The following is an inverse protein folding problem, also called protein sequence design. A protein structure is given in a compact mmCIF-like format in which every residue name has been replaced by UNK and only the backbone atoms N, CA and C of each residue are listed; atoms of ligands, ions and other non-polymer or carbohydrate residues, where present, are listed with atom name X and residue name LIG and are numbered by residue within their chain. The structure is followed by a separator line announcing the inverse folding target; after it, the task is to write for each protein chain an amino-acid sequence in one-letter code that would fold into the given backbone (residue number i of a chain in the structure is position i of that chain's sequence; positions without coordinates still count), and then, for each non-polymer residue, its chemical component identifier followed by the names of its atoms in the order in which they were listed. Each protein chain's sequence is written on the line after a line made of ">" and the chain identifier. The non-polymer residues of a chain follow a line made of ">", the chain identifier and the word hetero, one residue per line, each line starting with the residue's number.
data_IF_186516990814
#
_entry.id   IF_186516990814
#
_cell.length_a   1.000
_cell.length_b   1.000
_cell.length_c   1.000
_cell.angle_alpha   90.00
_cell.angle_beta   90.00
_cell.angle_gamma   90.00
#
_symmetry.space_group_name_H-M   'P 1'
#
loop_
_entity.id
_entity.type
_entity.pdbx_description
1 polymer ?
#
# COMPACT_ATOMS: atom_id res chain seq x y z
N UNK A 1 -6.25 15.26 -13.14
CA UNK A 1 -7.69 15.04 -12.99
C UNK A 1 -8.30 14.63 -12.28
N UNK A 2 -9.08 15.35 -11.53
CA UNK A 2 -9.80 14.59 -9.98
C UNK A 2 -10.40 14.00 -10.69
N UNK A 3 -10.88 13.03 -9.44
CA UNK A 3 -11.29 11.77 -9.14
C UNK A 3 -13.00 12.07 -8.99
N UNK A 4 -13.87 11.71 -9.46
CA UNK A 4 -15.23 11.65 -9.08
C UNK A 4 -15.59 10.84 -7.79
N UNK A 5 -15.21 11.23 -6.70
CA UNK A 5 -15.60 10.07 -5.63
C UNK A 5 -16.94 10.26 -4.90
N UNK A 6 -17.14 9.41 -4.16
CA UNK A 6 -18.51 8.98 -3.79
C UNK A 6 -18.39 8.09 -2.30
N UNK A 7 -18.81 8.49 -0.98
CA UNK A 7 -18.60 7.85 0.26
C UNK A 7 -18.36 5.86 -0.03
N UNK A 8 -17.83 5.64 0.54
CA UNK A 8 -17.49 3.56 0.16
C UNK A 8 -19.00 3.60 1.31
N UNK A 9 -19.32 4.10 2.23
CA UNK A 9 -20.54 3.70 3.50
C UNK A 9 -20.33 2.29 3.78
N UNK A 10 -18.72 1.62 3.97
CA UNK A 10 -18.69 0.57 4.81
C UNK A 10 -19.05 0.42 6.51
N UNK A 11 -19.82 -0.63 6.76
CA UNK A 11 -19.62 -0.90 8.03
C UNK A 11 -18.87 -0.89 9.18
N UNK A 12 -18.91 -0.09 10.38
CA UNK A 12 -17.64 0.01 10.78
C UNK A 12 -18.44 0.42 11.94
N UNK A 13 -17.90 -0.36 13.17
CA UNK A 13 -17.83 0.39 14.91
C UNK A 13 -17.19 1.30 14.80
N UNK A 14 -17.74 2.38 15.82
CA UNK A 14 -17.20 3.94 16.00
C UNK A 14 -15.42 3.24 17.07
N UNK A 15 -15.31 2.36 17.47
CA UNK A 15 -14.13 1.62 18.11
C UNK A 15 -13.01 0.74 17.23
N UNK A 16 -13.38 0.51 15.91
CA UNK A 16 -13.05 -0.37 15.00
C UNK A 16 -12.61 0.49 13.92
N UNK A 17 -11.79 0.26 13.21
CA UNK A 17 -11.42 0.53 11.83
C UNK A 17 -12.81 -0.32 11.13
N UNK A 18 -12.79 0.58 9.82
CA UNK A 18 -13.29 -0.68 8.64
C UNK A 18 -12.50 -1.69 8.12
N UNK A 19 -13.20 -2.97 8.55
CA UNK A 19 -12.43 -4.49 8.00
C UNK A 19 -12.69 -5.37 7.04
N UNK A 20 -12.14 -5.72 6.46
CA UNK A 20 -12.78 -6.46 5.45
C UNK A 20 -12.06 -8.09 5.55
N UNK A 21 -12.51 -9.16 5.83
CA UNK A 21 -11.69 -10.38 6.83
C UNK A 21 -11.97 -11.49 5.60
N UNK A 22 -11.29 -12.80 5.45
CA UNK A 22 -12.08 -14.01 5.27
C UNK A 22 -10.09 -14.58 5.02
N UNK A 23 -10.87 -15.59 4.32
CA UNK A 23 -9.69 -16.47 3.52
C UNK A 23 -8.87 -15.72 2.51
N UNK A 24 -7.71 -16.44 2.52
CA UNK A 24 -7.14 -15.88 0.83
C UNK A 24 -7.77 -16.88 -0.41
N UNK A 25 -8.22 -17.94 -0.20
CA UNK A 25 -9.17 -18.66 -0.97
C UNK A 25 -10.31 -19.37 -0.62
N UNK A 26 -11.33 -19.01 -1.44
CA UNK A 26 -12.62 -20.03 -1.24
C UNK A 26 -12.10 -21.25 -1.98
N UNK A 27 -11.80 -22.36 -0.63
CA UNK A 27 -11.03 -23.55 -0.68
C UNK A 27 -12.14 -24.60 -1.02
N UNK A 28 -12.79 -24.87 -0.06
CA UNK A 28 -14.47 -25.77 0.16
C UNK A 28 -15.81 -24.59 0.59
N UNK A 29 -16.62 -25.33 0.59
CA UNK A 29 -17.92 -24.63 1.26
C UNK A 29 -17.91 -24.53 2.56
N UNK A 30 -17.95 -25.78 3.42
CA UNK A 30 -17.50 -25.76 4.75
C UNK A 30 -16.50 -25.01 5.13
N UNK A 31 -15.63 -24.79 4.69
CA UNK A 31 -14.04 -24.00 5.07
C UNK A 31 -14.66 -22.24 4.84
N UNK A 32 -15.45 -22.13 4.04
CA UNK A 32 -16.11 -20.42 3.77
C UNK A 32 -16.89 -20.28 4.62
N UNK A 33 -18.04 -20.84 4.90
CA UNK A 33 -18.91 -20.72 6.10
C UNK A 33 -18.62 -21.14 6.93
N UNK A 34 -17.59 -21.81 7.66
CA UNK A 34 -17.15 -21.86 9.11
C UNK A 34 -16.21 -21.06 9.19
N UNK A 35 -15.59 -20.35 8.65
CA UNK A 35 -14.84 -19.21 8.16
C UNK A 35 -15.10 -17.92 8.74
N UNK A 36 -16.69 -17.36 7.55
CA UNK A 36 -17.69 -16.67 8.00
C UNK A 36 -18.06 -16.27 9.40
N UNK A 37 -18.92 -17.83 9.61
CA UNK A 37 -19.45 -17.65 10.76
C UNK A 37 -18.62 -16.89 11.87
N UNK A 38 -17.83 -17.82 12.33
CA UNK A 38 -16.45 -17.37 13.39
C UNK A 38 -16.47 -16.37 13.48
N UNK A 39 -16.55 -15.47 11.82
CA UNK A 39 -15.78 -13.73 11.85
C UNK A 39 -17.60 -13.19 12.25
N UNK A 40 -18.14 -13.36 11.69
CA UNK A 40 -19.87 -12.98 12.41
C UNK A 40 -19.76 -12.48 13.22
N UNK A 41 -19.69 -13.81 14.16
CA UNK A 41 -19.67 -14.33 15.99
C UNK A 41 -19.07 -13.09 16.11
N UNK A 42 -17.50 -12.66 15.80
CA UNK A 42 -16.68 -11.33 16.67
C UNK A 42 -16.82 -10.33 15.42
N UNK A 43 -18.61 -9.63 15.77
CA UNK A 43 -18.61 -8.41 14.87
C UNK A 43 -17.98 -7.91 13.60
N UNK A 44 -17.35 -9.12 12.73
CA UNK A 44 -17.00 -8.40 11.67
C UNK A 44 -18.31 -8.47 10.30
N UNK A 45 -18.44 -6.88 9.49
CA UNK A 45 -19.40 -6.85 8.65
C UNK A 45 -18.95 -7.13 7.13
N UNK A 46 -17.83 -7.19 6.73
CA UNK A 46 -17.68 -7.63 5.56
C UNK A 46 -16.57 -8.51 5.49
N UNK A 47 -17.08 -9.57 4.76
CA UNK A 47 -16.15 -11.09 4.59
C UNK A 47 -15.69 -10.81 3.03
N UNK A 48 -14.49 -11.37 2.61
CA UNK A 48 -13.54 -11.73 1.55
C UNK A 48 -13.44 -13.40 1.46
N UNK A 49 -13.19 -13.43 0.63
CA UNK A 49 -12.40 -14.54 -0.21
C UNK A 49 -12.32 -14.74 -1.91
N UNK A 50 -10.86 -14.79 -1.92
CA UNK A 50 -10.99 -14.83 -3.66
C UNK A 50 -10.75 -16.21 -4.09
N UNK A 51 -11.74 -16.37 -5.19
CA UNK A 51 -12.55 -17.08 -5.86
C UNK A 51 -11.10 -17.31 -7.43
N UNK A 52 -10.66 -16.54 -7.56
CA UNK A 52 -9.92 -16.58 -8.68
C UNK A 52 -8.05 -16.44 -8.23
N UNK A 53 -7.56 -17.39 -8.56
CA UNK A 53 -6.18 -17.07 -7.91
C UNK A 53 -5.48 -16.98 -8.89
N UNK A 54 -4.73 -15.63 -9.35
CA UNK A 54 -3.00 -15.53 -9.97
C UNK A 54 -2.07 -16.29 -9.71
N UNK A 55 -1.30 -17.27 -10.40
CA UNK A 55 -0.20 -17.55 -9.60
C UNK A 55 1.20 -16.72 -10.41
N UNK A 56 1.85 -16.93 -9.32
CA UNK A 56 3.35 -16.57 -10.19
C UNK A 56 3.96 -17.69 -10.64
N UNK A 57 3.38 -18.83 -10.48
CA UNK A 57 4.46 -20.13 -10.71
C UNK A 57 3.41 -21.30 -10.86
N UNK A 58 3.39 -22.10 -12.10
CA UNK A 58 2.45 -22.97 -12.17
C UNK A 58 2.39 -24.51 -11.27
N UNK A 59 1.18 -24.85 -11.01
CA UNK A 59 0.92 -26.23 -10.09
C UNK A 59 0.40 -25.68 -8.83
N UNK A 60 0.51 -24.49 -8.39
CA UNK A 60 -0.66 -23.90 -7.11
C UNK A 60 -2.15 -24.00 -6.96
N UNK A 61 -2.59 -24.08 -6.47
CA UNK A 61 -4.46 -23.26 -6.43
C UNK A 61 -4.37 -22.35 -6.94
N UNK A 62 -5.28 -22.76 -8.31
CA UNK A 62 -5.64 -21.68 -8.95
C UNK A 62 -7.29 -21.18 -8.94
N UNK A 63 -7.69 -21.67 -7.41
CA UNK A 63 -9.04 -20.99 -7.48
C UNK A 63 -10.08 -21.89 -7.75
N UNK A 64 -11.39 -21.85 -7.22
CA UNK A 64 -12.59 -23.02 -7.39
C UNK A 64 -13.55 -22.35 -8.87
N UNK A 65 -13.05 -20.96 -8.69
CA UNK A 65 -13.59 -19.75 -10.05
C UNK A 65 -14.88 -19.56 -9.76
N UNK A 66 -16.35 -19.90 -10.73
CA UNK A 66 -17.56 -19.75 -10.49
C UNK A 66 -18.00 -20.46 -9.46
N UNK A 67 -17.89 -21.69 -9.28
CA UNK A 67 -17.79 -23.18 -8.28
C UNK A 67 -18.25 -22.65 -6.91
N UNK A 68 -16.65 -21.23 -6.75
CA UNK A 68 -17.37 -20.88 -4.89
C UNK A 68 -18.11 -19.73 -4.99
N UNK A 69 -18.56 -19.19 -5.92
CA UNK A 69 -19.39 -17.72 -5.59
C UNK A 69 -20.43 -17.79 -5.27
N UNK A 70 -21.23 -19.16 -5.29
CA UNK A 70 -22.82 -19.39 -4.69
C UNK A 70 -22.59 -19.30 -2.98
N UNK A 71 -21.19 -19.95 -2.46
CA UNK A 71 -20.83 -20.11 -0.81
C UNK A 71 -20.56 -19.03 -0.77
N UNK A 72 -20.21 -17.98 -1.33
CA UNK A 72 -19.87 -16.92 -0.97
C UNK A 72 -21.08 -15.93 -0.83
N UNK A 73 -22.60 -16.13 -2.21
CA UNK A 73 -23.41 -15.66 -1.69
C UNK A 73 -23.91 -16.24 -0.41
N UNK A 74 -23.63 -17.99 0.23
CA UNK A 74 -24.58 -18.30 0.95
C UNK A 74 -23.97 -17.34 2.35
N UNK A 75 -22.41 -16.95 2.45
CA UNK A 75 -22.16 -16.25 3.50
C UNK A 75 -23.29 -14.82 3.85
N UNK A 76 -23.85 -14.31 2.49
CA UNK A 76 -24.16 -13.15 2.50
C UNK A 76 -25.49 -13.21 3.28
N UNK A 77 -26.27 -14.47 2.59
CA UNK A 77 -27.72 -14.86 3.42
C UNK A 77 -27.66 -15.16 4.46
N UNK A 78 -26.49 -16.26 4.98
CA UNK A 78 -26.64 -16.65 6.49
C UNK A 78 -26.16 -15.61 7.59
N UNK A 79 -25.45 -14.84 7.17
CA UNK A 79 -24.57 -14.19 8.13
C UNK A 79 -24.77 -12.34 7.94
N UNK A 80 -25.23 -12.13 7.02
CA UNK A 80 -25.81 -11.03 6.73
C UNK A 80 -24.81 -9.90 6.24
N UNK A 81 -23.53 -10.30 6.67
CA UNK A 81 -21.87 -9.76 5.83
C UNK A 81 -22.08 -9.59 4.56
N UNK A 82 -21.52 -8.29 4.27
CA UNK A 82 -21.04 -7.57 2.90
C UNK A 82 -19.91 -8.82 2.22
N UNK A 83 -19.95 -9.47 0.92
CA UNK A 83 -19.59 -9.86 0.45
C UNK A 83 -18.23 -9.21 -0.28
N UNK A 84 -17.00 -9.91 -0.95
CA UNK A 84 -15.96 -9.06 -1.71
C UNK A 84 -15.06 -10.46 -2.35
N UNK A 85 -14.63 -10.10 -3.29
CA UNK A 85 -14.07 -10.77 -3.75
C UNK A 85 -12.84 -10.26 -5.03
N UNK A 86 -12.03 -11.01 -5.63
CA UNK A 86 -11.11 -10.47 -6.39
C UNK A 86 -11.41 -10.45 -7.88
N UNK A 87 -11.25 -9.48 -8.77
CA UNK A 87 -12.07 -9.60 -9.96
C UNK A 87 -10.32 -9.28 -11.00
N UNK A 88 -10.08 -10.08 -11.99
CA UNK A 88 -8.77 -9.81 -12.53
C UNK A 88 -9.56 -9.56 -14.32
N UNK A 89 -10.86 -10.29 -14.90
CA UNK A 89 -11.06 -10.14 -16.63
C UNK A 89 -12.91 -9.80 -16.20
N UNK A 90 -12.96 -9.26 -17.54
CA UNK A 90 -14.49 -8.77 -17.81
C UNK A 90 -15.51 -9.89 -17.31
N UNK A 91 -15.08 -11.43 -17.51
CA UNK A 91 -15.79 -12.66 -16.95
C UNK A 91 -15.80 -12.64 -15.61
N UNK A 92 -14.91 -12.13 -14.98
CA UNK A 92 -15.16 -12.45 -13.50
C UNK A 92 -15.98 -11.14 -12.93
N UNK A 93 -15.86 -9.87 -13.62
CA UNK A 93 -16.93 -9.21 -12.93
C UNK A 93 -18.52 -9.07 -13.47
N UNK A 94 -18.76 -10.00 -14.43
CA UNK A 94 -19.94 -10.53 -14.98
C UNK A 94 -20.30 -11.65 -13.51
N UNK A 95 -19.71 -12.68 -13.83
CA UNK A 95 -20.03 -13.74 -12.62
C UNK A 95 -19.89 -13.27 -11.59
N UNK A 96 -19.40 -12.07 -10.79
CA UNK A 96 -19.18 -11.81 -9.44
C UNK A 96 -20.90 -10.80 -9.37
N UNK A 97 -21.20 -10.40 -10.13
CA UNK A 97 -22.19 -9.53 -9.95
C UNK A 97 -23.17 -9.96 -10.04
N UNK A 98 -23.76 -11.53 -11.31
CA UNK A 98 -24.49 -12.25 -11.16
C UNK A 98 -24.88 -12.49 -9.90
N UNK A 99 -23.68 -13.43 -9.14
CA UNK A 99 -24.26 -13.96 -7.86
C UNK A 99 -24.46 -12.83 -6.72
N UNK A 100 -24.05 -11.81 -7.33
CA UNK A 100 -24.58 -10.73 -6.15
C UNK A 100 -23.47 -10.27 -4.77
N UNK A 101 -22.35 -10.33 -5.42
CA UNK A 101 -20.97 -9.87 -5.05
C UNK A 101 -21.08 -8.37 -4.68
N UNK A 102 -20.86 -7.84 -3.38
CA UNK A 102 -20.96 -6.79 -2.97
C UNK A 102 -19.87 -5.30 -3.15
N UNK A 103 -19.06 -5.79 -3.28
CA UNK A 103 -17.39 -4.91 -3.30
C UNK A 103 -16.51 -6.03 -4.45
N UNK A 104 -16.25 -5.33 -4.81
CA UNK A 104 -14.99 -6.22 -5.98
C UNK A 104 -13.61 -5.37 -5.76
N UNK A 105 -12.56 -6.17 -5.47
CA UNK A 105 -11.04 -5.64 -5.26
C UNK A 105 -10.22 -6.27 -6.54
N UNK A 106 -9.65 -5.27 -7.43
CA UNK A 106 -8.54 -5.52 -8.37
C UNK A 106 -6.93 -5.80 -8.32
N UNK A 107 -6.78 -7.03 -8.13
CA UNK A 107 -5.32 -7.34 -7.54
C UNK A 107 -4.03 -7.10 -8.27
N UNK A 108 -3.03 -6.72 -7.28
CA UNK A 108 -1.75 -6.41 -7.66
C UNK A 108 -1.26 -6.42 -8.98
N UNK A 109 -1.06 -8.06 -9.45
CA UNK A 109 -0.73 -8.13 -10.85
C UNK A 109 -1.64 -7.53 -12.24
N UNK A 110 -3.14 -7.57 -11.94
CA UNK A 110 -3.78 -6.94 -12.91
C UNK A 110 -3.99 -5.21 -12.62
N UNK A 111 -3.54 -4.42 -11.52
CA UNK A 111 -3.46 -3.27 -11.39
C UNK A 111 -2.18 -2.72 -12.20
N UNK A 112 -1.29 -3.16 -12.44
CA UNK A 112 0.00 -3.50 -12.84
C UNK A 112 -0.23 -3.28 -14.88
N UNK A 113 -1.11 -3.74 -15.00
CA UNK A 113 -1.48 -4.11 -16.36
C UNK A 113 -2.86 -2.79 -17.09
N UNK A 114 -2.45 -1.66 -17.61
CA UNK A 114 -3.38 -0.48 -18.46
C UNK A 114 -4.53 -1.68 -19.10
N UNK A 115 -3.72 -2.70 -20.04
CA UNK A 115 -4.89 -3.04 -20.98
C UNK A 115 -6.15 -3.79 -19.88
N UNK A 116 -5.65 -4.52 -19.26
CA UNK A 116 -6.18 -5.47 -18.20
C UNK A 116 -6.96 -4.64 -17.52
N UNK A 117 -6.70 -3.38 -16.63
CA UNK A 117 -7.76 -2.09 -16.15
C UNK A 117 -8.38 -1.52 -17.32
N UNK A 118 -8.07 -1.54 -18.36
CA UNK A 118 -9.33 -1.16 -19.31
C UNK A 118 -10.18 -1.92 -19.87
N UNK A 119 -10.04 -3.09 -19.57
CA UNK A 119 -11.40 -3.93 -19.95
C UNK A 119 -11.45 -4.27 -18.81
N UNK A 120 -11.24 -4.06 -17.53
CA UNK A 120 -12.16 -4.09 -16.62
C UNK A 120 -13.57 -3.10 -16.00
N UNK A 121 -12.65 -1.92 -16.94
CA UNK A 121 -13.18 -0.55 -17.01
C UNK A 121 -14.16 -0.53 -17.71
N UNK A 122 -13.99 -0.89 -18.42
CA UNK A 122 -15.17 -1.09 -19.61
C UNK A 122 -16.29 -1.95 -19.40
N UNK A 123 -16.17 -2.79 -18.89
CA UNK A 123 -17.06 -4.00 -18.08
C UNK A 123 -17.71 -3.42 -16.70
N UNK A 124 -16.94 -2.40 -16.14
CA UNK A 124 -18.20 -1.99 -14.66
C UNK A 124 -18.85 -0.60 -15.61
N UNK A 125 -18.84 -0.58 -16.55
CA UNK A 125 -19.79 0.96 -16.85
C UNK A 125 -21.08 0.35 -16.88
N UNK A 126 -21.57 1.38 -16.28
CA UNK A 126 -22.91 1.54 -16.06
C UNK A 126 -22.95 0.54 -14.29
N UNK A 127 -22.02 -0.03 -13.79
CA UNK A 127 -22.34 -0.70 -12.59
C UNK A 127 -22.25 0.23 -11.74
N UNK A 128 -23.20 0.30 -10.41
CA UNK A 128 -22.81 0.44 -8.79
C UNK A 128 -22.98 -0.33 -7.98
N UNK A 129 -21.49 -1.28 -8.07
CA UNK A 129 -20.94 -1.72 -6.85
C UNK A 129 -19.57 -0.85 -6.56
N UNK A 130 -18.90 -0.80 -5.13
CA UNK A 130 -17.74 -0.73 -4.23
C UNK A 130 -16.80 -1.44 -5.55
N UNK A 131 -15.64 -0.17 -5.55
CA UNK A 131 -14.54 -1.00 -6.49
C UNK A 131 -13.18 -0.59 -5.36
N UNK A 132 -12.71 -1.70 -5.04
CA UNK A 132 -10.99 -1.41 -4.80
C UNK A 132 -9.84 -1.67 -5.10
N UNK A 133 -8.84 -0.67 -4.97
CA UNK A 133 -7.48 -1.01 -6.02
C UNK A 133 -6.67 -1.46 -5.63
N UNK A 134 -6.08 -2.74 -5.91
CA UNK A 134 -5.08 -2.66 -5.18
C UNK A 134 -4.01 -2.46 -5.90
N UNK A 135 -2.73 -1.38 -5.12
CA UNK A 135 -1.34 -0.76 -5.28
C UNK A 135 -0.19 -2.41 -6.39
N UNK A 136 -0.26 -1.62 -7.70
CA UNK A 136 1.23 -2.58 -8.37
C UNK A 136 1.74 -3.27 -7.27
N UNK A 137 2.03 -4.26 -8.08
CA UNK A 137 3.34 -5.42 -7.71
C UNK A 137 4.48 -3.98 -7.45
N UNK A 138 4.75 -3.43 -8.13
CA UNK A 138 5.89 -2.18 -8.43
C UNK A 138 5.55 -1.03 -7.97
N UNK A 139 6.96 -0.52 -7.19
CA UNK A 139 6.29 0.63 -6.17
C UNK A 139 6.73 2.14 -7.49
N UNK A 140 5.22 1.58 -8.05
CA UNK A 140 5.03 3.16 -9.08
C UNK A 140 3.81 3.49 -8.83
N UNK A 141 3.15 4.69 -8.30
CA UNK A 141 2.15 5.50 -8.05
C UNK A 141 1.63 6.05 -9.40
N UNK A 142 2.51 6.34 -10.96
CA UNK A 142 1.60 6.95 -11.38
C UNK A 142 0.70 5.66 -12.26
N UNK A 143 1.14 4.75 -11.75
CA UNK A 143 0.57 3.59 -12.53
C UNK A 143 -0.63 3.40 -11.37
N UNK A 144 -0.44 3.16 -10.34
CA UNK A 144 -1.71 2.84 -9.17
C UNK A 144 -2.79 4.25 -9.58
N UNK A 145 -2.65 5.28 -9.71
CA UNK A 145 -2.97 6.53 -10.37
C UNK A 145 -3.80 6.19 -11.05
N UNK A 146 -3.16 6.08 -12.33
CA UNK A 146 -3.44 5.44 -13.63
C UNK A 146 -4.80 4.22 -13.57
N UNK A 147 -4.70 3.29 -12.62
CA UNK A 147 -5.69 1.92 -12.64
C UNK A 147 -6.71 2.56 -12.06
N UNK A 148 -6.52 3.79 -10.58
CA UNK A 148 -8.12 3.96 -9.78
C UNK A 148 -8.56 4.99 -10.88
N UNK A 149 -8.17 6.25 -11.79
CA UNK A 149 -8.58 7.03 -12.28
C UNK A 149 -9.48 6.01 -13.86
N UNK A 150 -8.52 4.69 -14.55
CA UNK A 150 -10.02 4.05 -15.41
C UNK A 150 -11.27 3.35 -14.65
N UNK A 151 -11.33 3.27 -13.80
CA UNK A 151 -11.94 2.94 -12.83
C UNK A 151 -13.01 3.96 -12.89
N UNK A 152 -12.85 4.74 -12.69
CA UNK A 152 -13.44 5.94 -11.99
C UNK A 152 -14.02 6.98 -13.39
N UNK A 153 -13.14 6.97 -14.33
CA UNK A 153 -13.64 7.11 -15.80
C UNK A 153 -14.78 6.49 -16.29
N UNK A 154 -14.79 4.96 -15.95
CA UNK A 154 -15.71 4.18 -16.21
C UNK A 154 -17.38 4.33 -15.50
N UNK A 155 -17.61 5.64 -14.27
CA UNK A 155 -18.20 5.83 -14.15
C UNK A 155 -18.49 5.27 -12.53
N UNK A 156 -17.58 4.54 -11.53
CA UNK A 156 -17.52 3.89 -10.09
C UNK A 156 -17.15 4.92 -9.76
N UNK A 157 -17.46 5.98 -8.87
CA UNK A 157 -17.79 6.67 -7.99
C UNK A 157 -17.29 6.10 -6.67
N UNK A 158 -18.08 4.80 -5.92
CA UNK A 158 -17.81 4.16 -4.57
C UNK A 158 -16.05 3.38 -4.84
N UNK A 159 -15.02 4.04 -4.72
CA UNK A 159 -13.63 3.91 -5.35
C UNK A 159 -12.93 4.03 -3.88
N UNK A 160 -12.18 3.09 -3.87
CA UNK A 160 -10.70 2.78 -2.74
C UNK A 160 -9.49 2.37 -3.22
N UNK A 161 -8.59 2.72 -2.86
CA UNK A 161 -7.09 2.11 -2.72
C UNK A 161 -6.93 0.51 -1.83
N UNK A 162 -6.52 0.35 -1.96
CA UNK A 162 -5.47 -1.20 -1.33
C UNK A 162 -4.10 -1.21 -1.54
N UNK A 163 -3.40 -0.90 -0.05
CA UNK A 163 -1.60 -0.87 0.12
C UNK A 163 -1.83 -1.92 0.43
N UNK A 164 -0.99 -3.07 -0.38
CA UNK A 164 -0.70 -4.54 -0.06
C UNK A 164 1.04 -4.03 -0.27
N UNK A 165 1.51 -3.51 -0.31
CA UNK A 165 3.53 -3.14 -0.63
C UNK A 165 3.45 -3.84 -1.57
N UNK A 166 4.83 -3.51 -1.74
CA UNK A 166 5.73 -3.38 -3.22
C UNK A 166 6.64 -4.96 -3.30
N UNK A 167 6.94 -5.47 -4.38
CA UNK A 167 7.82 -6.34 -4.66
C UNK A 167 9.02 -5.68 -4.84
N UNK A 168 10.27 -6.24 -3.94
CA UNK A 168 11.50 -5.90 -3.74
C UNK A 168 12.25 -7.69 -3.35
N UNK A 169 13.29 -6.85 -4.84
CA UNK A 169 14.45 -7.77 -3.97
C UNK A 169 14.92 -8.22 -3.21
N UNK A 170 15.41 -7.63 -2.26
CA UNK A 170 15.96 -7.40 -0.64
C UNK A 170 14.38 -7.76 0.25
N UNK A 171 14.47 -9.25 0.27
CA UNK A 171 13.50 -9.87 1.02
C UNK A 171 14.01 -9.99 2.57
N UNK A 172 14.41 -9.20 3.37
CA UNK A 172 14.79 -9.51 4.57
C UNK A 172 13.32 -9.72 5.88
N UNK A 173 12.96 -9.03 5.85
CA UNK A 173 11.34 -9.15 6.78
C UNK A 173 10.10 -9.06 6.09
N UNK A 174 9.79 -8.38 5.35
CA UNK A 174 8.62 -8.52 4.89
C UNK A 174 8.16 -9.39 3.63
N UNK A 175 7.50 -9.72 3.26
CA UNK A 175 6.78 -10.85 1.83
C UNK A 175 7.07 -9.11 0.49
N UNK A 176 6.29 -8.52 0.92
CA UNK A 176 6.25 -7.09 -0.03
C UNK A 176 6.95 -5.56 0.95
N UNK A 177 7.72 -4.96 0.53
CA UNK A 177 8.27 -3.96 1.13
C UNK A 177 7.03 -2.93 1.23
N UNK A 178 6.60 -2.32 2.59
CA UNK A 178 5.40 -1.50 2.68
C UNK A 178 5.23 -0.31 1.93
N UNK A 179 6.63 0.36 2.21
CA UNK A 179 7.03 1.74 1.41
C UNK A 179 6.32 3.01 1.24
N UNK A 180 5.96 2.82 2.75
CA UNK A 180 4.71 4.00 3.27
C UNK A 180 4.41 5.11 2.25
N UNK A 181 5.98 5.76 2.37
CA UNK A 181 5.83 6.84 1.26
C UNK A 181 4.96 7.28 0.37
N UNK A 182 4.91 6.26 -0.59
CA UNK A 182 3.85 5.65 -1.48
C UNK A 182 2.19 6.05 -1.58
N UNK A 183 1.72 5.05 -0.55
CA UNK A 183 0.07 5.49 -0.06
C UNK A 183 0.16 6.92 0.42
N UNK A 184 1.19 7.27 1.30
CA UNK A 184 1.14 8.37 2.16
C UNK A 184 1.26 9.47 0.79
N UNK A 185 1.93 9.70 -0.26
CA UNK A 185 1.89 10.55 -1.38
C UNK A 185 0.11 10.55 -2.20
N UNK A 186 -0.22 8.84 -2.39
CA UNK A 186 -1.51 8.69 -2.90
C UNK A 186 -2.16 9.94 -2.25
N UNK A 187 -2.50 9.79 -0.85
CA UNK A 187 -3.12 10.18 0.02
C UNK A 187 -3.18 12.04 0.34
N UNK A 188 -2.01 12.10 -0.27
CA UNK A 188 -1.77 13.64 -0.03
C UNK A 188 -1.93 14.55 -1.85
N UNK A 189 -2.04 13.33 -2.73
CA UNK A 189 -2.94 13.68 -3.85
C UNK A 189 -4.61 13.72 -4.35
N UNK A 190 -4.63 13.20 -3.82
CA UNK A 190 -6.13 12.76 -3.71
C UNK A 190 -7.00 12.17 -2.35
N UNK A 191 -6.99 13.09 -1.38
CA UNK A 191 -6.83 13.22 -0.29
C UNK A 191 -8.59 12.45 0.64
N UNK A 192 -9.83 12.38 -0.53
CA UNK A 192 -11.01 11.93 -0.13
C UNK A 192 -10.85 10.31 -0.70
N UNK A 193 -10.07 10.24 -1.54
CA UNK A 193 -9.90 8.50 -1.78
C UNK A 193 -9.52 7.74 -0.34
N UNK A 194 -10.09 6.94 0.08
CA UNK A 194 -9.55 5.92 1.05
C UNK A 194 -8.70 4.95 0.94
N UNK A 195 -8.05 4.80 1.45
CA UNK A 195 -7.01 3.82 1.53
C UNK A 195 -7.01 2.73 2.91
N UNK A 196 -6.98 1.44 2.78
CA UNK A 196 -7.31 0.22 3.04
C UNK A 196 -5.98 -0.40 3.10
N UNK A 197 -5.14 -0.91 4.20
CA UNK A 197 -4.26 -1.52 4.72
C UNK A 197 -4.32 -3.52 4.14
N UNK A 198 -3.26 -3.58 3.35
CA UNK A 198 -3.31 -5.49 3.66
C UNK A 198 -1.91 -5.67 4.24
N UNK A 199 -2.38 -6.17 5.07
CA UNK A 199 -1.42 -6.66 6.38
C UNK A 199 -0.88 -8.04 6.43
N UNK A 200 -1.84 -8.56 5.87
CA UNK A 200 -1.30 -10.01 5.32
C UNK A 200 -0.36 -10.11 4.60
N UNK A 201 -0.74 -9.34 3.30
CA UNK A 201 -0.07 -9.65 1.80
C UNK A 201 1.80 -8.79 1.88
N UNK A 202 1.66 -7.78 2.91
CA UNK A 202 2.48 -6.91 3.56
C UNK A 202 4.04 -7.99 4.28
N UNK A 203 3.22 -8.59 5.03
CA UNK A 203 3.93 -9.32 6.07
C UNK A 203 4.18 -10.47 5.98
N UNK A 204 3.50 -11.60 4.82
CA UNK A 204 3.69 -12.86 4.44
C UNK A 204 3.50 -13.45 5.76
N UNK A 205 3.68 -13.21 6.70
CA UNK A 205 3.86 -13.95 8.06
C UNK A 205 2.94 -13.33 9.31
N UNK A 206 2.57 -14.59 10.31
CA UNK A 206 1.12 -13.49 11.07
C UNK A 206 1.72 -12.71 12.41
N UNK A 207 2.96 -13.25 12.87
CA UNK A 207 3.74 -12.45 13.78
C UNK A 207 3.71 -11.09 13.44
N UNK A 208 4.13 -10.48 11.89
CA UNK A 208 3.51 -8.99 11.41
C UNK A 208 2.56 -8.68 11.48
N UNK A 209 1.20 -9.07 11.50
CA UNK A 209 -0.27 -8.75 11.62
C UNK A 209 -0.37 -7.24 11.98
N UNK A 210 -0.55 -7.98 13.54
CA UNK A 210 -0.56 -6.74 14.35
C UNK A 210 0.01 -5.51 14.53
N UNK A 211 1.64 -5.68 14.36
CA UNK A 211 2.25 -4.35 14.15
C UNK A 211 1.84 -3.68 13.18
N UNK A 212 1.67 -4.24 11.38
CA UNK A 212 1.55 -3.49 10.38
C UNK A 212 0.04 -3.47 10.21
N UNK A 213 -1.28 -3.51 11.14
CA UNK A 213 -2.51 -3.29 11.84
C UNK A 213 -2.44 -1.99 11.90
N UNK A 214 -1.66 -2.12 13.07
CA UNK A 214 -1.19 -0.44 13.88
C UNK A 214 -0.62 0.51 13.12
N UNK A 215 0.20 0.39 12.43
CA UNK A 215 1.06 0.99 11.66
C UNK A 215 0.08 1.60 10.71
N UNK A 216 -0.59 1.21 9.82
CA UNK A 216 -1.63 1.76 9.42
C UNK A 216 -2.90 2.63 9.97
N UNK A 217 -3.14 2.19 11.08
CA UNK A 217 -4.02 3.33 12.48
C UNK A 217 -3.26 4.40 11.98
N UNK A 218 -1.91 4.32 12.71
CA UNK A 218 -0.88 5.55 12.94
C UNK A 218 -0.52 6.35 11.50
N UNK A 219 -1.02 5.64 10.36
CA UNK A 219 -1.05 6.68 9.07
C UNK A 219 -2.15 7.33 9.05
N UNK A 220 -3.36 6.97 9.51
CA UNK A 220 -4.45 7.36 9.23
C UNK A 220 -5.16 7.15 8.24
N UNK A 221 -5.04 5.59 7.66
CA UNK A 221 -5.52 4.44 7.07
C UNK A 221 -6.94 4.31 7.31
N UNK A 222 -8.00 4.09 6.45
CA UNK A 222 -9.19 3.92 6.85
C UNK A 222 -9.56 2.30 7.13
N UNK A 223 -9.12 1.58 6.86
CA UNK A 223 -9.62 0.26 7.50
C UNK A 223 -8.01 -0.67 6.89
N UNK A 224 -8.81 -1.95 6.82
CA UNK A 224 -7.80 -3.00 6.92
C UNK A 224 -8.63 -4.27 6.01
N UNK A 225 -7.62 -4.97 5.51
CA UNK A 225 -8.09 -6.12 4.49
C UNK A 225 -7.38 -7.39 5.01
N UNK A 226 -7.91 -8.61 5.70
CA UNK A 226 -7.01 -8.98 6.23
C UNK A 226 -7.39 -10.61 5.96
N UNK A 227 -6.18 -11.40 5.53
CA UNK A 227 -6.51 -12.88 5.36
C UNK A 227 -6.87 -13.72 6.66
N UNK A 228 -8.03 -14.03 6.71
CA UNK A 228 -8.65 -14.95 8.31
C UNK A 228 -9.05 -16.54 7.74
N UNK A 229 -8.50 -17.46 8.47
CA UNK A 229 -9.07 -18.73 8.29
C UNK A 229 -9.08 -19.25 9.10
N UNK A 230 -10.71 -20.31 8.90
CA UNK A 230 -10.75 -21.15 10.62
C UNK A 230 -10.00 -21.95 10.98
N UNK A 231 -9.01 -22.59 9.63
CA UNK A 231 -7.91 -23.57 10.27
C UNK A 231 -6.31 -23.12 9.12
N UNK A 232 -6.11 -22.24 9.45
CA UNK A 232 -4.98 -21.52 8.84
C UNK A 232 -3.71 -22.53 8.59
N UNK A 233 -3.39 -22.96 8.86
CA UNK A 233 -2.12 -24.24 8.28
C UNK A 233 -2.93 -25.11 7.58
N UNK A 234 -4.02 -25.65 7.53
CA UNK A 234 -4.63 -26.69 6.58
C UNK A 234 -5.04 -25.92 5.36
N UNK A 235 -4.88 -24.51 5.09
CA UNK A 235 -5.37 -23.58 3.88
C UNK A 235 -4.29 -23.96 2.81
N UNK A 236 -4.91 -24.10 1.64
CA UNK A 236 -4.84 -24.31 0.18
C UNK A 236 -3.79 -23.67 -0.11
N UNK A 237 -4.09 -21.77 0.32
CA UNK A 237 -2.98 -20.77 -0.44
C UNK A 237 -2.69 -19.76 0.40
N UNK A 238 -1.21 -19.42 0.90
CA UNK A 238 -0.62 -18.65 1.53
C UNK A 238 -0.97 -18.79 3.11
N UNK A 239 -1.28 -20.13 3.65
CA UNK A 239 -1.11 -20.60 5.04
C UNK A 239 -0.25 -19.88 6.16
N UNK A 240 0.96 -19.46 6.06
CA UNK A 240 1.67 -18.74 7.15
C UNK A 240 1.55 -16.88 7.47
N UNK A 241 0.65 -16.50 6.53
CA UNK A 241 0.36 -15.56 6.58
C UNK A 241 -1.45 -15.40 7.14
N UNK A 242 -2.16 -15.85 7.20
CA UNK A 242 -3.40 -16.38 7.76
C UNK A 242 -3.58 -16.09 9.29
N UNK A 243 -4.62 -15.83 9.85
CA UNK A 243 -4.86 -15.87 11.27
C UNK A 243 -6.32 -16.38 11.21
N UNK A 244 -6.30 -16.90 12.43
CA UNK A 244 -7.75 -17.21 12.87
C UNK A 244 -8.62 -16.13 13.24
N UNK A 245 -10.25 -16.49 12.71
CA UNK A 245 -10.98 -15.04 14.13
C UNK A 245 -10.82 -14.77 15.18
N UNK A 246 -10.50 -15.61 16.08
CA UNK A 246 -10.12 -15.45 17.26
C UNK A 246 -8.78 -14.38 17.31
N UNK A 247 -7.80 -14.76 16.87
CA UNK A 247 -6.76 -14.11 16.35
C UNK A 247 -6.95 -12.62 16.50
N UNK A 248 -7.79 -12.64 14.74
CA UNK A 248 -8.00 -11.33 14.47
C UNK A 248 -9.18 -10.42 15.46
N UNK A 249 -9.59 -11.15 15.99
CA UNK A 249 -10.63 -10.44 16.96
C UNK A 249 -9.66 -9.96 17.91
N UNK A 250 -8.64 -10.77 19.03
CA UNK A 250 -8.11 -9.97 19.64
C UNK A 250 -6.67 -8.71 18.77
N UNK A 251 -6.52 -9.12 17.81
CA UNK A 251 -5.38 -7.54 17.06
C UNK A 251 -6.51 -6.67 16.71
N UNK A 252 -7.47 -6.67 16.45
CA UNK A 252 -8.51 -5.81 16.76
C UNK A 252 -8.86 -4.95 18.20
N UNK A 253 -9.34 -5.37 18.63
CA UNK A 253 -8.92 -5.29 20.11
C UNK A 253 -7.95 -4.23 20.82
N UNK A 254 -7.03 -4.38 20.19
CA UNK A 254 -5.44 -3.95 21.11
C UNK A 254 -5.20 -3.09 19.80
N UNK A 255 -5.91 -2.36 18.97
CA UNK A 255 -5.66 -1.26 18.19
C UNK A 255 -5.90 -0.04 18.99
N UNK A 256 -5.25 1.01 18.65
CA UNK A 256 -5.63 2.51 19.29
C UNK A 256 -5.60 3.04 17.55
N UNK A 257 -6.86 3.50 17.49
CA UNK A 257 -7.64 4.04 16.30
C UNK A 257 -7.10 5.54 16.40
N UNK A 258 -6.42 6.23 15.89
CA UNK A 258 -5.93 7.61 16.17
C UNK A 258 -7.22 8.41 15.58
N UNK A 259 -7.10 9.55 16.49
CA UNK A 259 -8.26 10.80 15.78
C UNK A 259 -7.60 11.74 15.12
N UNK A 260 -7.69 12.31 13.56
CA UNK A 260 -7.07 13.36 13.08
C UNK A 260 -7.47 14.78 13.57
N UNK A 261 -8.33 15.18 14.74
CA UNK A 261 -8.96 16.28 15.61
C UNK A 261 -8.83 16.62 17.00
N UNK A 262 -7.01 16.16 16.88
CA UNK A 262 -6.99 16.80 18.08
C UNK A 262 -6.49 18.65 18.06
N UNK A 263 -6.70 18.86 19.20
CA UNK A 263 -5.49 19.87 20.11
C UNK A 263 -4.45 20.41 19.65
N UNK A 264 -4.42 21.28 19.02
CA UNK A 264 -3.07 21.69 17.79
C UNK A 264 -2.18 22.74 18.33
N UNK A 265 -2.30 23.33 19.58
CA UNK A 265 -1.49 24.42 20.30
C UNK A 265 -0.26 23.57 20.62
N UNK A 266 0.06 22.80 20.89
CA UNK A 266 1.17 22.07 21.55
C UNK A 266 2.16 21.36 20.09
N UNK A 267 1.46 21.29 19.34
CA UNK A 267 1.95 20.73 17.71
C UNK A 267 2.25 21.72 16.97
N UNK A 268 1.41 23.14 16.88
CA UNK A 268 2.24 24.12 16.41
C UNK A 268 3.27 24.60 16.89
N UNK A 269 3.52 24.51 17.84
CA UNK A 269 4.68 25.16 18.41
C UNK A 269 6.02 24.10 18.02
N UNK A 270 5.82 22.64 18.16
CA UNK A 270 6.67 21.81 17.00
C UNK A 270 7.08 22.11 16.16
N UNK A 271 6.07 21.79 15.14
CA UNK A 271 5.95 22.44 14.21
C UNK A 271 7.40 23.51 13.42
N UNK A 272 6.67 24.85 14.27
CA UNK A 272 7.42 25.82 13.93
C UNK A 272 9.13 25.39 14.36
N UNK A 273 9.33 24.40 15.33
CA UNK A 273 10.97 24.53 15.29
C UNK A 273 11.22 23.22 14.23
N UNK A 274 10.71 22.84 13.41
CA UNK A 274 11.13 21.97 12.92
C UNK A 274 11.22 23.31 11.29
N UNK A 275 10.23 23.77 10.99
CA UNK A 275 10.33 25.04 10.14
C UNK A 275 11.32 25.76 10.42
N UNK A 276 12.14 26.04 11.12
CA UNK A 276 12.80 26.84 11.78
C UNK A 276 14.42 26.15 10.86
N UNK A 277 14.57 24.54 11.31
CA UNK A 277 15.82 23.40 11.39
C UNK A 277 15.60 23.31 9.60
N UNK A 278 14.18 23.50 9.15
CA UNK A 278 14.13 23.05 7.34
C UNK A 278 15.01 24.35 6.74
N UNK A 279 15.09 25.37 7.44
CA UNK A 279 15.13 27.06 7.26
C UNK A 279 16.60 26.92 6.86
N UNK A 280 17.21 26.44 7.96
CA UNK A 280 18.79 26.19 8.11
C UNK A 280 19.50 25.27 7.10
N UNK A 281 18.38 24.44 7.23
CA UNK A 281 19.02 23.36 6.52
C UNK A 281 19.34 23.88 4.58
N UNK A 282 17.72 24.49 4.29
CA UNK A 282 18.11 24.92 3.47
C UNK A 282 19.24 25.84 3.05
N UNK A 283 19.35 26.85 3.75
CA UNK A 283 20.82 27.91 4.19
C UNK A 283 22.09 26.83 3.83
N UNK A 284 22.44 25.94 4.81
CA UNK A 284 23.39 25.09 4.58
C UNK A 284 23.59 24.64 3.25
N UNK A 285 22.54 24.00 2.51
CA UNK A 285 22.42 23.48 1.34
C UNK A 285 23.01 24.34 0.57
N UNK A 286 22.12 25.54 0.06
CA UNK A 286 22.43 26.61 -0.89
C UNK A 286 23.78 27.04 -0.41
N UNK A 287 24.56 27.28 0.44
CA UNK A 287 25.76 27.41 0.86
C UNK A 287 26.71 26.22 0.26
N UNK A 288 26.27 25.44 0.33
CA UNK A 288 27.03 23.92 -0.08
C UNK A 288 26.99 23.70 -1.76
N UNK A 289 25.86 24.15 -2.12
CA UNK A 289 26.05 24.09 -3.90
C UNK A 289 26.73 25.64 -4.29
N UNK A 290 26.94 26.72 -3.75
CA UNK A 290 27.94 27.60 -4.21
C UNK A 290 29.43 27.09 -4.52
N UNK A 291 29.50 26.61 -3.39
CA UNK A 291 31.16 25.64 -3.37
C UNK A 291 31.08 24.83 -4.30
N UNK A 292 30.28 23.86 -4.51
CA UNK A 292 30.04 23.03 -5.99
C UNK A 292 30.68 23.25 -6.79
N UNK A 293 29.75 24.85 -7.38
CA UNK A 293 30.27 25.48 -8.63
C UNK A 293 31.67 25.89 -8.95
N UNK A 294 32.33 26.42 -7.48
CA UNK A 294 33.47 26.70 -7.13
C UNK A 294 34.48 25.72 -7.58
N UNK A 295 34.11 24.71 -7.32
CA UNK A 295 34.79 23.51 -7.37
C UNK A 295 34.52 22.98 -9.04
N UNK A 296 33.09 23.09 -9.64
CA UNK A 296 32.89 23.16 -10.98
C UNK A 296 33.75 23.94 -12.12
N UNK A 297 34.31 25.03 -11.46
CA UNK A 297 35.07 26.09 -12.32
C UNK A 297 36.52 25.75 -11.97
N UNK A 298 36.92 25.34 -11.17
CA UNK A 298 37.95 24.63 -10.73
C UNK A 298 38.57 23.78 -11.68
N UNK A 299 37.38 22.71 -11.89
CA UNK A 299 37.86 21.81 -12.60
C UNK A 299 38.14 21.55 -14.19
N UNK A 300 36.83 22.97 -14.78
CA UNK A 300 37.10 22.99 -16.36
C UNK A 300 38.51 23.74 -16.40
N UNK A 301 38.81 24.82 -15.38
CA UNK A 301 40.02 25.16 -16.10
C UNK A 301 41.38 24.57 -16.05
N UNK A 302 41.21 23.52 -14.99
CA UNK A 302 42.05 22.46 -14.39
C UNK A 302 42.06 21.05 -15.70
N UNK A 303 41.04 21.18 -16.24
CA UNK A 303 40.66 19.47 -16.82
C UNK A 303 40.65 18.55 -16.84
N UNK A 304 39.71 18.81 -15.45
CA UNK A 304 39.89 17.60 -14.35
C UNK A 304 38.69 17.00 -14.40
N UNK A 305 38.00 15.79 -14.06
CA UNK A 305 37.48 14.85 -14.01
C UNK A 305 35.89 15.00 -12.74
N UNK A 306 34.86 15.25 -13.72
CA UNK A 306 33.33 15.71 -12.30
C UNK A 306 33.54 14.88 -11.07
N UNK A 307 33.48 13.28 -11.30
CA UNK A 307 33.13 12.18 -10.29
C UNK A 307 34.77 11.97 -10.07
N UNK A 308 35.28 11.83 -8.83
CA UNK A 308 36.10 11.88 -8.02
C UNK A 308 35.33 10.42 -7.05
N UNK A 309 35.63 9.14 -7.48
CA UNK A 309 35.00 7.60 -6.48
C UNK A 309 35.57 7.74 -5.58
N UNK A 310 36.75 8.10 -4.97
CA UNK A 310 37.11 7.69 -3.89
C UNK A 310 36.89 8.85 -2.93
N UNK A 311 36.78 10.14 -3.09
CA UNK A 311 35.57 11.63 -2.42
C UNK A 311 34.68 11.20 -2.09
N UNK A 312 33.75 10.76 -2.98
CA UNK A 312 32.45 9.92 -2.43
C UNK A 312 32.47 8.93 -1.72
N UNK A 313 33.16 8.03 -1.53
CA UNK A 313 33.10 7.14 -0.88
C UNK A 313 33.38 7.13 0.71
N UNK A 314 34.46 8.45 0.93
CA UNK A 314 35.01 9.14 1.78
C UNK A 314 33.40 10.17 2.45
N UNK A 315 32.92 11.00 1.71
CA UNK A 315 31.66 11.36 2.27
C UNK A 315 30.54 10.29 2.77
N UNK A 316 30.39 9.32 1.99
CA UNK A 316 29.32 8.39 2.54
C UNK A 316 29.73 7.49 3.92
N UNK A 317 30.52 6.56 4.03
CA UNK A 317 31.34 6.59 5.22
C UNK A 317 31.37 7.25 6.48
N UNK A 318 31.93 8.48 6.24
CA UNK A 318 32.07 9.99 7.83
C UNK A 318 30.74 10.24 7.73
N UNK A 319 29.90 10.78 6.54
CA UNK A 319 28.52 10.95 7.33
C UNK A 319 27.27 9.89 7.66
N UNK A 320 27.81 8.37 7.65
CA UNK A 320 27.29 7.55 7.95
C UNK A 320 27.66 7.18 9.26
N UNK A 321 28.47 7.38 9.76
CA UNK A 321 29.41 7.27 10.95
C UNK A 321 29.12 8.40 12.17
N UNK A 322 28.83 9.76 11.25
CA UNK A 322 28.40 10.49 12.31
C UNK A 322 26.83 10.74 12.36
N UNK A 323 25.93 10.13 11.62
CA UNK A 323 23.92 9.37 11.79
C UNK A 323 24.39 9.00 12.70
N UNK A 324 25.00 7.66 12.72
CA UNK A 324 24.90 7.07 14.37
C UNK A 324 24.98 7.66 15.31
N UNK A 325 26.18 8.84 15.35
CA UNK A 325 26.52 9.02 16.90
C UNK A 325 25.33 10.65 16.75
N UNK A 326 24.37 10.97 15.68
CA UNK A 326 23.13 11.82 16.26
C UNK A 326 22.05 11.17 16.38
N UNK A 327 21.69 9.87 16.59
CA UNK A 327 20.87 8.70 16.59
C UNK A 327 19.96 8.78 15.52
N UNK A 328 20.46 8.81 13.98
CA UNK A 328 20.36 8.49 12.93
C UNK A 328 20.44 7.18 12.50
N UNK A 329 19.90 7.10 11.61
CA UNK A 329 20.34 6.00 10.76
C UNK A 329 21.29 5.93 9.94
N UNK A 330 22.60 5.36 9.68
CA UNK A 330 23.63 5.17 8.68
C UNK A 330 22.76 5.71 6.98
N UNK A 331 21.84 4.44 6.68
CA UNK A 331 21.61 4.58 5.81
C UNK A 331 20.73 5.68 5.22
N UNK A 332 20.03 6.20 6.17
CA UNK A 332 19.38 7.46 5.92
C UNK A 332 20.40 8.77 5.51
N UNK A 333 21.04 8.85 6.10
CA UNK A 333 22.15 9.68 5.97
C UNK A 333 22.83 9.34 4.90
N UNK A 334 23.41 8.23 4.13
CA UNK A 334 23.76 7.80 2.81
C UNK A 334 22.75 8.57 1.65
N UNK A 335 21.11 7.89 1.97
CA UNK A 335 20.30 8.25 1.05
C UNK A 335 20.44 9.90 0.81
N UNK A 336 20.48 10.79 2.22
CA UNK A 336 20.55 12.05 1.72
C UNK A 336 22.06 13.12 1.06
N UNK A 337 22.85 12.13 1.19
CA UNK A 337 24.24 12.60 0.76
C UNK A 337 24.56 12.11 -0.80
N UNK A 338 24.10 10.94 -0.85
CA UNK A 338 23.87 10.67 -2.56
C UNK A 338 22.67 11.38 -3.55
N UNK A 339 21.72 11.81 -2.96
CA UNK A 339 20.85 13.15 -3.39
C UNK A 339 21.70 14.46 -3.61
N UNK A 340 21.98 14.51 -2.42
CA UNK A 340 23.01 15.68 -2.43
C UNK A 340 24.44 16.16 -3.67
N UNK A 341 25.12 14.81 -3.48
CA UNK A 341 25.84 14.22 -4.51
C UNK A 341 25.40 14.40 -5.95
N UNK A 342 24.39 13.71 -6.18
CA UNK A 342 23.45 13.53 -7.87
C UNK A 342 23.62 15.22 -8.29
N UNK A 343 22.67 16.28 -6.94
CA UNK A 343 22.88 17.51 -7.39
C UNK A 343 24.14 18.56 -7.65
N UNK A 344 24.82 17.94 -7.21
CA UNK A 344 26.39 18.43 -7.01
C UNK A 344 26.90 18.48 -8.25
N UNK A 345 27.10 17.02 -9.00
CA UNK A 345 27.45 16.34 -9.99
C UNK A 345 26.19 17.36 -11.14
N UNK A 346 25.23 17.47 -11.27
CA UNK A 346 24.36 17.87 -12.18
C UNK A 346 24.91 19.34 -12.69
N UNK A 347 25.53 20.10 -11.35
CA UNK A 347 25.34 21.65 -11.43
C UNK A 347 26.88 21.52 -11.79
N UNK A 348 27.95 20.78 -11.55
CA UNK A 348 29.60 20.81 -11.68
C UNK A 348 29.31 20.57 -13.72
N UNK A 349 28.61 19.73 -13.92
CA UNK A 349 28.20 19.52 -15.61
C UNK A 349 27.69 20.68 -16.36
N UNK A 350 26.76 21.31 -15.63
CA UNK A 350 25.98 22.41 -16.34
C UNK A 350 27.57 23.46 -16.70
N UNK A 351 28.19 23.82 -15.80
CA UNK A 351 29.46 24.62 -15.49
C UNK A 351 30.59 24.22 -16.90
N UNK A 352 30.67 22.93 -16.67
CA UNK A 352 31.65 22.25 -18.02
C UNK A 352 30.76 22.84 -19.01
N UNK A 353 29.89 22.31 -19.52
CA UNK A 353 28.96 23.13 -20.58
C UNK A 353 28.77 24.42 -21.39
N UNK A 354 28.67 24.95 -20.43
CA UNK A 354 28.63 26.30 -20.11
C UNK A 354 30.00 26.64 -21.66
N UNK A 355 29.73 27.06 -22.86
CA UNK A 355 30.78 27.66 -23.66
C UNK A 355 31.46 28.81 -23.59
#
# INVERSE_FOLDING_TARGET
>A
MELELEPLNFPSDQERPCVIAGPCSAETEEQVMSTAKQLAAKGCHMFRAGVWKPRTKPGGFEGNGETALPWIKQVKEETGMLTATEVATPEHVELALKYGIDILWVGARTSANPFAMQALADSLQGVDVPVLVKNPVNPDLELWIGALQRINQAGIKKLGAIHRGFSSFDKKIYRNLPMWQIPIELHRRIPQLPIICDPSHIGGRRDLIAPLCQQAMDLGFDGLIVESHCSPDDAWSDAKQQVTPEVLDYILSLLVVRDEHYSTEGLHQLRGQIDECDNQLMDLLAKRMRVCREIGTYKKEHNMTIVQTNRYNEILDKRGAQAALCGMSPEFAAQIFEHIHEESVRQQLEILNQK
#
